data_IF_128404286961
#
_entry.id   IF_128404286961
#
_cell.length_a   1.000
_cell.length_b   1.000
_cell.length_c   1.000
_cell.angle_alpha   90.00
_cell.angle_beta   90.00
_cell.angle_gamma   90.00
#
_symmetry.space_group_name_H-M   'P 1'
#
loop_
_entity.id
_entity.type
_entity.pdbx_description
1 polymer ?
#
# COMPACT_ATOMS: atom_id res chain seq x y z
N UNK A 1 -9.74 15.57 1.28
CA UNK A 1 -8.66 14.86 0.81
C UNK A 1 -8.17 13.38 1.38
N UNK A 2 -8.11 12.52 0.74
CA UNK A 2 -8.13 11.09 1.20
C UNK A 2 -6.17 10.95 2.01
N UNK A 3 -5.32 11.74 1.52
CA UNK A 3 -4.05 11.81 1.66
C UNK A 3 -4.08 11.91 3.48
N UNK A 4 -4.88 13.22 4.47
CA UNK A 4 -4.95 13.26 5.36
C UNK A 4 -5.31 12.47 6.39
N UNK A 5 -6.59 11.54 6.16
CA UNK A 5 -7.03 10.45 6.34
C UNK A 5 -6.41 9.04 6.50
N UNK A 6 -5.30 8.93 5.96
CA UNK A 6 -4.41 7.65 5.75
C UNK A 6 -3.78 7.32 7.14
N UNK A 7 -4.21 6.40 7.65
CA UNK A 7 -2.91 6.30 8.70
C UNK A 7 -1.86 5.44 8.89
N UNK A 8 -0.67 6.49 8.02
CA UNK A 8 -0.01 5.67 7.74
C UNK A 8 1.45 5.34 8.61
N UNK A 9 1.37 6.49 9.75
CA UNK A 9 1.92 5.49 11.09
C UNK A 9 1.51 4.83 11.45
N UNK A 10 0.28 4.34 12.00
CA UNK A 10 -0.41 3.02 12.40
C UNK A 10 0.19 1.57 11.52
N UNK A 11 0.07 1.73 10.28
CA UNK A 11 0.34 0.78 9.15
C UNK A 11 2.02 0.75 9.13
N UNK A 12 2.82 1.84 9.15
CA UNK A 12 4.18 1.51 8.76
C UNK A 12 5.21 1.16 10.34
N UNK A 13 4.43 1.73 11.62
CA UNK A 13 4.42 1.76 12.72
C UNK A 13 5.90 2.66 13.27
N UNK A 14 5.79 3.56 12.07
CA UNK A 14 7.04 4.91 12.44
C UNK A 14 5.62 6.34 12.35
N UNK A 15 5.69 7.07 13.63
CA UNK A 15 5.19 8.16 14.12
C UNK A 15 5.16 9.46 13.31
N UNK A 16 6.45 8.72 12.25
CA UNK A 16 7.01 10.09 11.81
C UNK A 16 6.60 10.15 10.33
N UNK A 17 6.00 9.23 10.07
CA UNK A 17 5.96 8.24 8.42
C UNK A 17 4.52 9.62 8.05
N UNK A 18 5.30 9.88 6.56
CA UNK A 18 4.09 11.13 6.35
C UNK A 18 3.63 10.07 4.38
N UNK A 19 2.18 9.76 4.64
CA UNK A 19 1.47 9.41 3.23
C UNK A 19 2.01 10.30 2.08
N UNK A 20 2.02 10.15 1.37
CA UNK A 20 2.32 10.12 -0.03
C UNK A 20 1.96 9.34 -1.36
N UNK A 21 0.62 9.64 -1.71
CA UNK A 21 -0.10 9.19 -2.80
C UNK A 21 0.83 9.85 -4.55
N UNK A 22 1.06 8.26 -5.30
CA UNK A 22 2.07 8.93 -6.05
C UNK A 22 0.98 8.75 -7.49
N UNK A 23 0.01 7.76 -7.36
CA UNK A 23 -0.75 7.44 -8.92
C UNK A 23 -2.08 7.06 -8.35
N UNK A 24 -3.07 7.64 -9.12
CA UNK A 24 -4.57 6.60 -9.16
C UNK A 24 -4.79 6.06 -10.66
N UNK A 25 -5.36 5.01 -10.51
CA UNK A 25 -6.14 4.07 -11.49
C UNK A 25 -4.64 3.75 -12.29
N UNK A 26 -3.76 3.55 -12.18
CA UNK A 26 -2.40 2.88 -12.37
C UNK A 26 -2.86 1.59 -13.58
N UNK A 27 -2.49 1.37 -14.78
CA UNK A 27 -2.76 0.46 -15.33
C UNK A 27 -1.40 -0.49 -15.25
N UNK A 28 -1.86 -1.95 -15.05
CA UNK A 28 -0.64 -2.70 -15.18
C UNK A 28 -1.05 -3.65 -16.16
N UNK A 29 -0.27 -4.47 -16.28
CA UNK A 29 -1.17 -6.33 -17.35
C UNK A 29 -2.30 -6.65 -16.44
N UNK A 30 -1.96 -6.71 -15.27
CA UNK A 30 -2.79 -7.65 -14.43
C UNK A 30 -4.13 -6.84 -14.03
N UNK A 31 -4.18 -5.40 -14.35
CA UNK A 31 -5.75 -4.86 -14.09
C UNK A 31 -5.27 -3.35 -14.04
N UNK A 32 -6.10 -2.84 -13.54
CA UNK A 32 -6.11 -1.17 -13.22
C UNK A 32 -5.87 -1.19 -11.97
N UNK A 33 -5.22 -0.76 -10.73
CA UNK A 33 -4.69 -0.67 -9.81
C UNK A 33 -5.72 1.05 -9.05
N UNK A 34 -5.91 0.98 -8.13
CA UNK A 34 -6.71 1.67 -7.29
C UNK A 34 -5.97 3.30 -6.81
N UNK A 35 -5.20 2.66 -6.16
CA UNK A 35 -3.79 3.89 -5.52
C UNK A 35 -2.36 3.31 -5.78
N UNK A 36 -1.87 3.90 -6.10
CA UNK A 36 -0.03 3.29 -5.72
C UNK A 36 0.55 5.26 -4.92
N UNK A 37 1.22 4.21 -3.77
CA UNK A 37 1.52 5.23 -3.06
C UNK A 37 2.70 5.12 -2.49
N UNK A 38 3.33 5.69 -1.61
CA UNK A 38 4.85 5.61 -0.55
C UNK A 38 4.72 6.63 0.29
N UNK A 39 5.87 6.49 1.71
CA UNK A 39 5.90 6.73 2.86
C UNK A 39 6.58 7.77 2.55
N UNK A 40 7.58 8.54 3.67
CA UNK A 40 8.31 9.31 3.91
C UNK A 40 9.53 8.45 4.24
N UNK A 41 9.80 7.12 4.49
CA UNK A 41 10.42 5.88 4.26
C UNK A 41 10.95 5.25 3.16
N UNK A 42 9.75 5.17 2.12
CA UNK A 42 10.07 4.86 0.64
C UNK A 42 9.25 3.55 0.56
N UNK A 43 8.69 2.78 1.64
CA UNK A 43 7.60 1.92 1.88
C UNK A 43 6.69 2.18 0.73
N UNK A 44 6.16 1.10 -0.17
CA UNK A 44 5.66 0.70 -1.07
C UNK A 44 3.98 0.40 -0.43
N UNK A 45 3.01 1.02 -0.88
CA UNK A 45 1.67 0.86 -0.53
C UNK A 45 1.08 0.47 -1.97
N UNK A 46 0.02 -0.89 -2.50
CA UNK A 46 -0.87 -1.25 -3.15
C UNK A 46 -2.48 -0.83 -2.74
N UNK A 47 -3.10 -0.02 -3.16
CA UNK A 47 -4.34 0.18 -2.34
C UNK A 47 -5.47 -0.39 -3.44
N UNK A 48 -6.53 -1.24 -2.95
CA UNK A 48 -7.39 -1.21 -3.75
C UNK A 48 -8.58 -0.88 -2.53
N UNK A 49 -9.57 -0.33 -3.55
CA UNK A 49 -10.76 0.36 -3.22
C UNK A 49 -11.92 0.09 -3.47
N UNK A 50 -12.42 -1.15 -2.22
CA UNK A 50 -14.08 -1.67 -2.63
C UNK A 50 -15.08 -0.58 -1.70
N UNK A 51 -15.83 0.30 -2.22
CA UNK A 51 -17.37 0.46 -1.48
C UNK A 51 -18.22 -0.58 -1.53
N UNK A 52 -18.48 -1.18 -1.03
CA UNK A 52 -19.59 -2.01 -0.79
C UNK A 52 -19.33 -3.73 -0.37
N UNK A 53 -20.15 -3.61 1.03
CA UNK A 53 -19.68 -4.90 1.83
C UNK A 53 -20.18 -6.28 0.90
N UNK A 54 -20.80 -6.41 -0.21
CA UNK A 54 -21.16 -7.60 -1.22
C UNK A 54 -19.98 -8.55 -1.89
N UNK A 55 -18.67 -7.92 -1.93
CA UNK A 55 -17.74 -8.15 -2.77
C UNK A 55 -17.17 -9.28 -1.83
N UNK A 56 -17.22 -10.89 -2.13
CA UNK A 56 -16.89 -11.66 -1.85
C UNK A 56 -15.42 -11.71 -1.68
N UNK A 57 -14.64 -11.83 -0.42
CA UNK A 57 -12.87 -11.75 0.23
C UNK A 57 -12.68 -12.41 -0.91
N UNK A 58 -12.77 -13.26 -1.42
CA UNK A 58 -11.82 -14.06 -2.69
C UNK A 58 -11.65 -13.23 -3.87
N UNK A 59 -12.33 -12.33 -4.11
CA UNK A 59 -11.94 -11.85 -5.36
C UNK A 59 -11.90 -10.35 -5.24
N UNK A 60 -11.33 -9.77 -4.11
CA UNK A 60 -10.46 -8.52 -3.75
C UNK A 60 -9.07 -9.31 -3.55
N UNK A 61 -9.04 -10.28 -2.77
CA UNK A 61 -7.76 -10.93 -2.50
C UNK A 61 -7.02 -11.23 -4.11
N UNK A 62 -7.68 -11.63 -4.54
CA UNK A 62 -7.02 -12.45 -5.96
C UNK A 62 -7.27 -10.79 -6.58
N UNK A 63 -7.66 -9.66 -6.95
CA UNK A 63 -7.14 -8.92 -7.30
C UNK A 63 -5.97 -7.88 -7.12
N UNK A 64 -6.04 -7.70 -5.79
CA UNK A 64 -4.62 -6.68 -4.85
C UNK A 64 -3.39 -7.91 -5.24
N UNK A 65 -3.71 -8.96 -4.68
CA UNK A 65 -2.20 -9.80 -5.59
C UNK A 65 -2.13 -9.76 -6.49
N UNK A 66 -2.69 -10.17 -7.76
CA UNK A 66 -2.63 -9.84 -8.69
C UNK A 66 -1.64 -8.61 -9.35
N UNK A 67 -2.03 -7.75 -8.84
CA UNK A 67 -1.12 -6.20 -8.82
C UNK A 67 0.22 -6.19 -8.54
N UNK A 68 0.28 -6.92 -7.20
CA UNK A 68 1.64 -6.95 -6.55
C UNK A 68 2.49 -8.08 -7.33
N UNK A 69 1.79 -9.25 -7.66
CA UNK A 69 2.27 -10.36 -9.20
C UNK A 69 2.88 -10.14 -9.79
N UNK A 70 1.90 -9.10 -10.57
CA UNK A 70 2.06 -7.82 -11.76
C UNK A 70 3.51 -6.80 -12.00
N UNK A 71 3.34 -6.48 -10.57
CA UNK A 71 4.35 -6.01 -10.49
C UNK A 71 5.79 -6.04 -10.51
N UNK A 72 5.66 -7.87 -9.83
CA UNK A 72 6.94 -8.64 -9.99
C UNK A 72 7.50 -8.75 -10.84
N UNK A 73 6.18 -9.37 -11.52
CA UNK A 73 6.75 -9.65 -13.23
C UNK A 73 7.21 -8.59 -14.08
N UNK A 74 6.42 -7.79 -14.09
CA UNK A 74 7.47 -6.27 -14.94
C UNK A 74 8.74 -6.09 -14.11
N UNK A 75 9.02 -6.39 -13.18
CA UNK A 75 10.23 -6.23 -12.81
C UNK A 75 11.60 -7.31 -13.45
N UNK A 76 10.84 -8.93 -13.24
CA UNK A 76 11.64 -9.27 -13.71
C UNK A 76 11.88 -9.45 -15.53
N UNK A 77 10.67 -8.54 -16.04
CA UNK A 77 10.89 -9.37 -17.34
C UNK A 77 11.74 -7.93 -18.31
N UNK A 78 11.13 -6.49 -17.61
CA UNK A 78 12.42 -5.80 -18.02
C UNK A 78 13.51 -5.44 -17.15
N UNK A 79 13.97 -5.93 -15.79
CA UNK A 79 14.97 -5.42 -15.66
C UNK A 79 14.35 -4.05 -14.65
N UNK A 80 15.35 -4.12 -13.20
CA UNK A 80 14.66 -3.28 -12.18
C UNK A 80 14.43 -1.95 -12.99
N UNK A 81 15.68 -1.26 -14.08
CA UNK A 81 16.23 -0.05 -14.33
C UNK A 81 15.07 0.35 -15.48
N UNK A 82 14.59 -0.48 -16.36
CA UNK A 82 13.84 -0.05 -17.32
C UNK A 82 12.27 -0.30 -16.54
N UNK A 83 12.51 -1.34 -15.58
CA UNK A 83 10.49 -0.90 -14.85
C UNK A 83 10.58 0.52 -13.74
N UNK A 84 12.10 1.35 -13.66
CA UNK A 84 12.00 2.27 -13.23
C UNK A 84 11.84 2.94 -13.64
N UNK A 85 12.19 3.52 -14.92
CA UNK A 85 11.57 4.24 -15.93
C UNK A 85 10.49 4.31 -16.16
N UNK A 86 9.81 3.28 -16.77
CA UNK A 86 8.07 2.78 -16.76
C UNK A 86 7.34 3.31 -15.80
N UNK A 87 7.82 3.11 -14.60
CA UNK A 87 7.18 3.38 -12.98
C UNK A 87 6.94 5.19 -13.14
N UNK A 88 7.74 5.28 -13.27
CA UNK A 88 8.07 6.82 -13.29
C UNK A 88 6.98 7.51 -14.04
N UNK A 89 7.28 7.22 -15.65
CA UNK A 89 6.73 7.48 -16.52
C UNK A 89 4.94 7.64 -16.51
N UNK A 90 4.26 6.19 -15.95
CA UNK A 90 2.92 6.02 -14.85
C UNK A 90 2.54 6.63 -14.14
N UNK A 91 3.87 7.21 -13.00
CA UNK A 91 3.09 8.00 -11.76
C UNK A 91 2.98 9.41 -12.43
N UNK A 92 4.01 9.67 -13.37
CA UNK A 92 3.64 11.38 -14.00
C UNK A 92 1.76 11.28 -14.65
N UNK A 93 1.92 10.12 -15.29
CA UNK A 93 0.89 9.97 -16.31
C UNK A 93 -0.58 10.55 -15.39
N UNK A 94 -0.70 9.79 -14.56
CA UNK A 94 -1.40 9.03 -13.29
C UNK A 94 -1.72 9.65 -12.59
N UNK A 95 -0.36 11.00 -11.93
CA UNK A 95 -0.61 11.66 -11.56
C UNK A 95 -1.55 13.15 -10.95
N UNK A 96 -2.18 13.95 -10.17
CA UNK A 96 -2.81 14.75 -9.87
C UNK A 96 -1.69 16.21 -10.67
N UNK A 97 -2.18 16.70 -11.84
CA UNK A 97 -1.55 17.47 -12.39
C UNK A 97 0.16 17.16 -13.27
N UNK A 98 -0.10 16.09 -13.44
CA UNK A 98 1.35 15.05 -13.94
C UNK A 98 2.43 15.65 -13.91
N UNK A 99 2.45 15.46 -12.40
CA UNK A 99 3.93 16.10 -11.74
C UNK A 99 5.01 14.23 -11.52
N UNK A 100 6.01 14.88 -11.66
CA UNK A 100 6.83 13.87 -11.89
C UNK A 100 7.24 13.34 -10.07
N UNK A 101 7.58 12.10 -9.98
CA UNK A 101 7.86 11.36 -8.64
C UNK A 101 8.49 12.10 -7.87
N UNK A 102 9.68 13.03 -8.26
CA UNK A 102 10.68 13.58 -7.03
C UNK A 102 10.02 14.46 -6.52
N UNK A 103 8.98 15.02 -7.89
CA UNK A 103 8.06 16.44 -7.28
C UNK A 103 7.37 16.29 -5.93
N UNK A 104 6.31 14.69 -6.69
CA UNK A 104 5.56 14.83 -5.62
C UNK A 104 6.08 14.37 -4.45
N UNK A 105 7.20 13.59 -3.79
CA UNK A 105 8.02 13.26 -2.64
C UNK A 105 8.48 14.45 -2.29
N UNK A 106 9.31 15.46 -3.05
CA UNK A 106 9.86 16.28 -2.66
C UNK A 106 8.70 17.72 -1.74
N UNK A 107 7.82 17.76 -2.40
CA UNK A 107 6.46 18.82 -1.55
C UNK A 107 6.06 18.00 -0.28
N UNK A 108 6.47 16.58 -0.01
CA UNK A 108 5.90 16.47 1.36
C UNK A 108 6.79 16.19 2.39
N UNK A 109 8.39 15.54 2.08
CA UNK A 109 9.48 15.72 2.83
C UNK A 109 10.73 16.37 2.84
N UNK A 110 10.56 17.42 1.78
CA UNK A 110 11.83 18.54 1.25
C UNK A 110 12.52 17.63 0.22
N UNK A 111 13.44 18.56 -0.21
CA UNK A 111 14.16 18.65 -1.66
C UNK A 111 15.37 17.42 -0.85
N UNK A 112 15.67 17.64 0.12
CA UNK A 112 17.09 17.12 0.43
C UNK A 112 16.73 15.58 0.64
N UNK A 113 15.79 14.86 1.13
CA UNK A 113 15.55 13.68 1.84
C UNK A 113 15.06 12.75 0.03
N UNK A 114 14.34 13.52 -0.63
CA UNK A 114 14.24 12.78 -2.14
C UNK A 114 14.91 11.69 -2.57
N UNK A 115 16.06 11.57 -2.59
CA UNK A 115 17.21 10.95 -3.02
C UNK A 115 16.92 9.54 -2.28
N UNK A 116 17.15 9.74 -0.57
CA UNK A 116 17.04 8.41 -0.10
C UNK A 116 15.75 7.72 -0.24
N UNK A 117 14.65 8.54 -0.47
CA UNK A 117 13.30 7.86 -0.11
C UNK A 117 13.04 6.84 -1.36
N UNK A 118 13.63 7.82 -3.09
CA UNK A 118 13.74 6.99 -4.16
C UNK A 118 14.76 5.59 -4.05
N UNK A 119 15.41 5.56 -3.25
CA UNK A 119 16.73 4.44 -2.77
C UNK A 119 16.03 3.38 -2.20
N UNK A 120 15.20 3.65 -1.30
CA UNK A 120 14.33 2.99 -0.37
C UNK A 120 12.93 2.21 -1.27
N UNK A 121 12.65 3.13 -2.15
CA UNK A 121 11.44 3.05 -3.37
C UNK A 121 11.69 1.22 -4.16
N UNK A 122 13.30 1.63 -4.79
CA UNK A 122 13.76 0.56 -6.18
C UNK A 122 13.91 -0.34 -5.04
N UNK A 123 14.86 -0.36 -3.96
CA UNK A 123 14.96 -1.34 -3.00
C UNK A 123 13.87 -2.57 -2.29
N UNK A 124 13.19 -1.63 -1.92
CA UNK A 124 11.71 -2.30 -1.80
C UNK A 124 10.51 -2.78 -2.90
N UNK A 125 10.60 -2.92 -4.25
CA UNK A 125 10.50 -3.23 -5.35
C UNK A 125 11.14 -4.00 -5.60
N UNK A 126 12.52 -4.04 -5.70
CA UNK A 126 13.75 -5.17 -5.76
C UNK A 126 13.72 -6.27 -5.02
N UNK A 127 12.73 -6.05 -4.13
CA UNK A 127 13.16 -7.04 -3.02
C UNK A 127 11.39 -7.90 -2.54
N UNK A 128 10.93 -6.73 -3.22
CA UNK A 128 9.25 -7.69 -2.97
C UNK A 128 8.77 -7.35 -1.79
N UNK A 129 9.09 -6.19 -1.55
CA UNK A 129 8.84 -5.75 0.00
C UNK A 129 7.67 -4.62 -0.75
N UNK A 130 6.13 -4.51 -0.80
CA UNK A 130 4.70 -4.26 -0.96
C UNK A 130 3.97 -4.58 0.17
N UNK A 131 3.29 -3.43 0.90
CA UNK A 131 2.36 -3.13 1.83
C UNK A 131 0.96 -3.03 1.28
N UNK A 132 0.41 -4.45 1.45
CA UNK A 132 -1.06 -4.69 0.68
C UNK A 132 -2.50 -4.26 1.61
N UNK A 133 -3.32 -2.88 0.85
CA UNK A 133 -4.12 -2.43 1.49
C UNK A 133 -5.63 -2.12 0.76
N UNK A 134 -6.67 -3.06 1.76
CA UNK A 134 -7.88 -2.84 1.41
C UNK A 134 -8.71 -2.09 2.03
N UNK A 135 -9.09 -0.79 1.05
CA UNK A 135 -9.96 0.35 2.14
C UNK A 135 -11.27 -0.08 1.39
N UNK A 136 -12.26 -0.39 2.27
CA UNK A 136 -13.44 -0.38 2.58
C UNK A 136 -14.38 -0.30 3.51
N UNK A 137 -15.60 -0.11 2.93
CA UNK A 137 -16.88 0.57 3.98
C UNK A 137 -16.68 -0.12 5.69
N UNK A 138 -16.55 -1.58 5.85
CA UNK A 138 -16.67 -2.55 6.89
C UNK A 138 -15.91 -3.62 6.93
N UNK A 139 -14.77 -3.45 7.72
CA UNK A 139 -14.31 -4.53 8.06
C UNK A 139 -14.66 -5.78 8.49
N UNK A 140 -15.18 -6.85 7.82
CA UNK A 140 -15.81 -8.30 8.31
C UNK A 140 -14.90 -8.95 9.12
N UNK A 141 -15.49 -9.72 9.99
CA UNK A 141 -15.02 -11.05 10.52
C UNK A 141 -14.24 -11.69 9.30
N UNK A 142 -14.62 -12.25 8.32
CA UNK A 142 -13.90 -12.93 6.86
C UNK A 142 -12.92 -12.54 6.28
N UNK A 143 -13.31 -11.09 6.68
CA UNK A 143 -12.00 -10.16 5.98
C UNK A 143 -10.46 -10.12 6.78
N UNK A 144 -10.77 -10.39 7.96
CA UNK A 144 -10.19 -10.22 9.67
C UNK A 144 -8.95 -11.54 9.26
N UNK A 145 -10.01 -12.68 9.48
CA UNK A 145 -9.39 -14.15 9.13
C UNK A 145 -8.73 -14.75 8.01
N UNK A 146 -8.96 -13.21 7.07
CA UNK A 146 -8.10 -13.69 5.60
C UNK A 146 -7.19 -12.76 5.88
N UNK A 147 -7.08 -11.58 6.13
CA UNK A 147 -5.74 -10.94 6.45
C UNK A 147 -4.70 -11.63 7.45
N UNK A 148 -5.25 -12.23 8.71
CA UNK A 148 -4.67 -12.90 9.43
C UNK A 148 -3.97 -13.99 9.02
N UNK A 149 -4.64 -14.83 8.67
CA UNK A 149 -4.35 -16.44 7.04
C UNK A 149 -3.53 -15.69 6.59
N UNK A 150 -3.51 -14.45 5.54
CA UNK A 150 -2.21 -14.09 5.02
C UNK A 150 -0.96 -13.86 5.54
N UNK A 151 -1.28 -12.81 6.31
CA UNK A 151 -0.20 -12.98 6.93
C UNK A 151 0.56 -13.65 7.70
N UNK A 152 0.36 -14.52 8.16
CA UNK A 152 0.36 -15.92 8.64
C UNK A 152 0.61 -17.11 7.66
N UNK A 153 0.94 -16.64 6.62
CA UNK A 153 1.06 -17.88 5.48
C UNK A 153 2.14 -16.93 4.29
N UNK A 154 2.48 -15.73 4.66
CA UNK A 154 3.20 -15.02 3.76
C UNK A 154 4.50 -15.85 4.15
N UNK A 155 5.58 -16.46 3.42
CA UNK A 155 6.49 -16.83 3.17
C UNK A 155 7.82 -15.73 3.33
N UNK A 156 8.83 -15.94 3.82
CA UNK A 156 10.27 -14.63 4.01
C UNK A 156 10.37 -14.49 2.24
N UNK A 157 10.04 -15.27 2.01
CA UNK A 157 10.80 -14.85 0.17
C UNK A 157 9.50 -13.45 -0.60
N UNK A 158 8.56 -13.79 -0.26
CA UNK A 158 7.69 -12.80 -0.57
C UNK A 158 6.82 -11.69 0.42
N UNK A 159 7.15 -10.51 1.15
CA UNK A 159 6.65 -9.92 1.99
C UNK A 159 5.89 -8.97 1.83
N UNK A 160 4.59 -9.48 1.46
CA UNK A 160 3.46 -8.18 1.04
C UNK A 160 2.48 -8.68 2.68
N UNK A 161 2.93 -7.29 3.71
CA UNK A 161 2.12 -7.52 4.71
C UNK A 161 0.25 -6.66 4.14
N UNK A 162 -0.59 -7.28 4.34
CA UNK A 162 -1.62 -7.05 4.41
C UNK A 162 -2.47 -6.45 5.10
N UNK A 163 -3.27 -5.09 4.91
CA UNK A 163 -4.19 -4.40 6.01
C UNK A 163 -5.03 -4.27 5.16
N UNK A 164 -6.61 -4.26 6.28
CA UNK A 164 -7.74 -3.54 5.98
C UNK A 164 -7.59 -1.98 6.42
N UNK A 165 -8.41 -1.33 5.62
CA UNK A 165 -8.79 -0.25 6.07
C UNK A 165 -10.18 0.17 5.74
N UNK A 166 -10.78 0.27 7.36
CA UNK A 166 -12.36 0.53 6.96
C UNK A 166 -12.53 2.42 7.17
N UNK A 167 -12.93 2.70 6.46
CA UNK A 167 -13.48 3.80 5.86
C UNK A 167 -15.28 4.04 5.76
N UNK A 168 -15.41 5.11 6.96
CA UNK A 168 -16.78 4.95 7.27
C UNK A 168 -17.19 6.86 7.26
N UNK A 169 -18.04 7.23 6.48
CA UNK A 169 -18.65 8.35 6.43
C UNK A 169 -19.91 8.90 7.54
N UNK A 170 -19.91 9.87 8.05
CA UNK A 170 -20.89 10.14 9.10
C UNK A 170 -21.41 11.30 8.51
N UNK A 171 -23.02 11.31 7.93
CA UNK A 171 -23.19 12.50 8.05
C UNK A 171 -23.58 13.43 9.20
N UNK A 172 -23.30 14.25 8.96
CA UNK A 172 -23.19 14.96 10.82
C UNK A 172 -24.51 15.71 10.32
N UNK A 173 -24.39 16.53 11.79
CA UNK A 173 -25.59 17.27 11.84
C UNK A 173 -25.77 18.19 10.58
N UNK A 174 -26.90 18.55 9.89
CA UNK A 174 -27.37 18.80 8.27
C UNK A 174 -27.02 20.55 8.53
N UNK A 175 -26.65 20.91 9.34
CA UNK A 175 -26.47 22.58 10.01
C UNK A 175 -24.98 22.99 9.68
N UNK A 176 -23.97 21.88 9.55
CA UNK A 176 -22.69 21.90 9.31
C UNK A 176 -22.08 21.68 7.95
N UNK A 177 -22.53 21.18 7.22
CA UNK A 177 -21.53 20.46 5.80
C UNK A 177 -20.38 19.79 6.21
N UNK A 178 -20.36 19.60 7.54
CA UNK A 178 -19.10 18.95 7.82
C UNK A 178 -19.02 17.20 7.59
N UNK A 179 -18.37 16.73 6.13
CA UNK A 179 -18.24 15.28 6.57
C UNK A 179 -17.61 14.95 7.62
N UNK A 180 -18.21 14.22 8.62
CA UNK A 180 -16.90 13.36 9.19
C UNK A 180 -16.98 12.22 9.16
N UNK A 181 -15.33 11.79 8.75
CA UNK A 181 -14.98 10.31 7.72
C UNK A 181 -14.14 9.75 9.61
N UNK A 182 -14.90 8.41 9.73
CA UNK A 182 -13.62 7.74 10.37
C UNK A 182 -12.81 6.67 10.09
N UNK A 183 -11.80 6.70 10.08
CA UNK A 183 -10.34 5.33 9.33
C UNK A 183 -10.51 4.61 10.36
N UNK A 184 -10.50 3.22 10.47
CA UNK A 184 -9.82 1.79 11.40
C UNK A 184 -8.85 1.20 10.28
N UNK A 185 -7.97 0.77 11.41
CA UNK A 185 -7.20 -0.54 10.62
C UNK A 185 -7.19 -1.52 11.08
N UNK A 186 -7.20 -2.58 10.13
CA UNK A 186 -6.36 -3.81 11.00
C UNK A 186 -5.39 -4.86 9.82
N UNK A 187 -4.67 -5.76 10.36
CA UNK A 187 -4.40 -5.05 12.30
C UNK A 187 -3.40 -3.87 12.50
N UNK A 188 -3.01 -3.19 13.72
CA UNK A 188 -3.01 -2.42 13.74
C UNK A 188 -1.26 -1.68 13.57
N UNK A 189 -0.59 -2.54 12.83
CA UNK A 189 0.80 -2.23 12.92
C UNK A 189 1.49 -3.07 12.52
N UNK A 190 2.24 -2.67 11.21
CA UNK A 190 3.17 -3.53 10.83
C UNK A 190 4.81 -4.01 10.83
N UNK A 191 4.97 -3.42 11.81
CA UNK A 191 6.32 -4.09 12.87
C UNK A 191 5.80 -5.38 13.58
N UNK A 192 4.76 -5.05 14.02
CA UNK A 192 3.89 -6.91 14.67
C UNK A 192 3.93 -7.51 13.90
N UNK A 193 3.51 -7.22 12.05
CA UNK A 193 3.80 -8.60 10.90
C UNK A 193 5.22 -8.90 10.62
N UNK A 194 5.82 -8.07 10.43
CA UNK A 194 7.40 -8.19 10.62
C UNK A 194 7.90 -8.98 10.99
N UNK A 195 8.12 -8.36 12.69
CA UNK A 195 8.75 -9.54 14.13
C UNK A 195 8.13 -11.02 13.75
N UNK A 196 6.79 -10.94 13.48
CA UNK A 196 6.66 -12.05 13.18
C UNK A 196 6.63 -12.97 11.90
N UNK A 197 6.74 -12.79 10.90
CA UNK A 197 7.81 -13.08 9.87
C UNK A 197 8.95 -13.25 10.43
N UNK A 198 9.76 -12.56 10.63
CA UNK A 198 11.32 -12.63 10.95
C UNK A 198 11.37 -13.78 12.20
N UNK A 199 10.23 -13.58 12.97
CA UNK A 199 10.56 -14.71 14.13
C UNK A 199 10.30 -16.50 13.46
N UNK A 200 9.63 -16.54 12.58
CA UNK A 200 9.34 -17.53 12.11
C UNK A 200 10.08 -18.01 11.29
N UNK A 201 10.81 -17.05 10.45
CA UNK A 201 11.97 -17.17 9.68
C UNK A 201 13.59 -17.89 10.63
N UNK A 202 13.61 -17.05 11.42
CA UNK A 202 14.41 -17.78 12.46
C UNK A 202 14.20 -19.47 13.22
N UNK A 203 13.03 -20.00 13.38
CA UNK A 203 12.77 -20.89 13.70
C UNK A 203 13.36 -22.14 12.69
N UNK A 204 13.20 -21.90 11.19
CA UNK A 204 13.15 -22.86 10.21
C UNK A 204 14.54 -23.19 9.99
N UNK A 205 15.73 -22.55 10.45
CA UNK A 205 17.50 -22.49 10.57
C UNK A 205 17.57 -24.08 11.67
N UNK A 206 16.62 -24.07 12.26
CA UNK A 206 17.09 -25.36 12.85
C UNK A 206 16.33 -27.03 12.49
N UNK A 207 16.51 -27.33 11.48
CA UNK A 207 16.76 -28.64 11.05
C UNK A 207 17.55 -29.57 9.96
#
# INVERSE_FOLDING_TARGET
>A
DFPALFPVSEISGNETSIWIPLAQEMELDTGRLDIFATDGVGNIYIIECKLNSNHEMKTIRSQITNYAAGISDKIKNLGLDDFWIWLREEIKKNSKNQQTLEKIIGAKIGKDNVESVLQSMKKNLEENRNVLVFAIDKITSDLRVGIDWWNDSVDTSTNYPSFALEVRKYEGDKSDNSLDVSVQTYPFNLEKIKMKIESKSGKRKIH
#
